data_IF_537026725792
#
_entry.id   IF_537026725792
#
_cell.length_a   1.000
_cell.length_b   1.000
_cell.length_c   1.000
_cell.angle_alpha   90.00
_cell.angle_beta   90.00
_cell.angle_gamma   90.00
#
_symmetry.space_group_name_H-M   'P 1'
#
loop_
_entity.id
_entity.type
_entity.pdbx_description
1 polymer ?
#
# COMPACT_ATOMS: atom_id res chain seq x y z
N UNK A 1 -1.55 11.39 -0.28
CA UNK A 1 0.01 11.25 0.57
C UNK A 1 0.86 12.39 -0.59
N UNK A 2 1.28 13.28 0.19
CA UNK A 2 2.61 14.45 -0.42
C UNK A 2 3.91 13.44 -0.92
N UNK A 3 4.56 14.16 -1.93
CA UNK A 3 5.78 13.61 -1.68
C UNK A 3 7.09 13.47 -0.48
N UNK A 4 6.61 14.28 0.33
CA UNK A 4 7.78 14.50 1.10
C UNK A 4 7.28 13.57 1.90
N UNK A 5 5.88 12.98 2.30
CA UNK A 5 5.50 12.35 3.28
C UNK A 5 6.04 11.08 2.67
N UNK A 6 5.93 10.73 1.27
CA UNK A 6 6.31 9.47 0.66
C UNK A 6 7.99 8.89 0.95
N UNK A 7 8.37 10.56 0.83
CA UNK A 7 9.90 10.12 1.00
C UNK A 7 10.73 9.05 2.35
N UNK A 8 9.70 9.56 3.44
CA UNK A 8 9.44 9.26 4.78
C UNK A 8 8.97 7.88 4.67
N UNK A 9 8.29 7.39 4.22
CA UNK A 9 7.59 6.01 4.22
C UNK A 9 8.18 5.16 3.46
N UNK A 10 9.07 5.62 2.09
CA UNK A 10 9.66 4.64 1.65
C UNK A 10 10.78 4.27 2.28
N UNK A 11 11.85 4.96 3.13
CA UNK A 11 12.68 4.23 3.78
C UNK A 11 12.04 3.17 4.90
N UNK A 12 11.11 3.68 5.26
CA UNK A 12 10.60 2.64 6.27
C UNK A 12 10.11 1.29 5.60
N UNK A 13 9.85 0.95 4.48
CA UNK A 13 9.24 -0.41 3.83
C UNK A 13 10.51 -1.08 3.99
N UNK A 14 9.84 -2.71 4.21
CA UNK A 14 10.75 -3.60 4.06
C UNK A 14 10.84 -3.77 2.85
N UNK A 15 11.93 -4.16 1.97
CA UNK A 15 12.36 -4.84 0.78
C UNK A 15 11.74 -6.72 0.44
N UNK A 16 10.91 -6.04 -0.42
CA UNK A 16 9.76 -8.03 -0.58
C UNK A 16 10.85 -8.68 -0.53
N UNK A 17 10.49 -9.90 -0.01
CA UNK A 17 11.28 -11.02 -0.19
C UNK A 17 11.21 -11.16 -1.75
N UNK A 18 10.05 -11.32 -2.48
CA UNK A 18 10.06 -11.94 -4.15
C UNK A 18 11.33 -10.84 -4.73
N UNK A 19 11.75 -9.60 -4.43
CA UNK A 19 12.40 -8.77 -4.78
C UNK A 19 13.84 -9.59 -4.52
N UNK A 20 14.24 -10.03 -3.53
CA UNK A 20 15.41 -10.65 -3.20
C UNK A 20 15.84 -11.98 -3.51
N UNK A 21 14.77 -12.48 -4.48
CA UNK A 21 14.55 -13.84 -4.37
C UNK A 21 14.44 -15.05 -3.80
N UNK A 22 13.86 -14.77 -2.56
CA UNK A 22 13.42 -15.67 -1.42
C UNK A 22 12.04 -16.25 -1.62
N UNK A 23 11.44 -15.73 -2.93
CA UNK A 23 9.79 -16.46 -3.18
C UNK A 23 9.11 -15.59 -2.63
N UNK A 24 8.10 -15.68 -3.21
CA UNK A 24 6.63 -15.26 -2.69
C UNK A 24 6.05 -14.75 -3.94
N UNK A 25 4.45 -14.83 -3.46
CA UNK A 25 4.14 -13.16 -5.27
C UNK A 25 4.67 -12.22 -5.21
N UNK A 26 5.01 -12.37 -6.45
CA UNK A 26 5.32 -10.23 -6.69
C UNK A 26 4.17 -9.13 -6.47
N UNK A 27 4.64 -8.47 -6.19
CA UNK A 27 3.90 -7.15 -6.04
C UNK A 27 3.23 -6.93 -7.37
N UNK A 28 0.94 -6.62 -7.16
CA UNK A 28 0.12 -6.55 -8.27
C UNK A 28 -0.10 -5.31 -8.46
N UNK A 29 1.05 -4.26 -7.43
CA UNK A 29 0.48 -2.62 -7.65
C UNK A 29 1.55 -2.34 -6.69
N UNK A 30 1.86 -1.27 -7.44
CA UNK A 30 2.85 0.71 -6.23
C UNK A 30 2.47 0.34 -4.92
N UNK A 31 3.85 0.21 -4.32
CA UNK A 31 3.59 0.27 -3.07
C UNK A 31 2.75 2.02 -2.66
N UNK A 32 3.09 2.73 -3.48
CA UNK A 32 1.86 4.19 -3.38
C UNK A 32 0.86 3.76 -3.33
N UNK A 33 0.08 3.09 -4.30
CA UNK A 33 -1.55 2.70 -4.07
C UNK A 33 -1.54 2.07 -2.98
N UNK A 34 -0.98 1.07 -2.52
CA UNK A 34 -0.93 0.19 -0.96
C UNK A 34 -1.31 0.86 -0.03
N UNK A 35 -0.04 2.07 0.35
CA UNK A 35 -0.47 2.98 1.31
C UNK A 35 -1.01 4.14 1.65
N UNK A 36 -1.65 4.19 0.28
CA UNK A 36 -2.68 5.23 0.01
C UNK A 36 -3.82 4.69 -0.03
N UNK A 37 -4.55 3.28 -0.28
CA UNK A 37 -5.47 2.43 0.35
C UNK A 37 -5.34 1.97 2.04
N UNK A 38 -4.40 2.16 2.31
CA UNK A 38 -4.34 1.77 3.92
C UNK A 38 -5.04 3.02 4.90
N UNK A 39 -4.34 4.76 3.68
CA UNK A 39 -4.41 5.61 4.72
C UNK A 39 -6.10 6.18 4.27
N UNK A 40 -6.77 5.68 3.44
CA UNK A 40 -8.19 5.67 3.09
C UNK A 40 -8.74 5.21 3.92
N UNK A 41 -8.66 4.36 4.38
CA UNK A 41 -9.63 3.25 5.21
C UNK A 41 -9.34 3.37 6.61
N UNK A 42 -8.43 3.64 6.93
CA UNK A 42 -8.32 4.31 8.29
C UNK A 42 -8.67 5.90 8.57
N UNK A 43 -8.46 7.08 7.31
CA UNK A 43 -9.23 7.57 7.36
C UNK A 43 -10.87 7.47 7.52
N UNK A 44 -11.25 6.88 6.84
CA UNK A 44 -12.70 6.29 6.73
C UNK A 44 -13.69 5.42 7.89
N UNK A 45 -12.13 5.33 8.84
CA UNK A 45 -12.92 4.74 10.12
C UNK A 45 -12.79 3.25 9.91
N UNK A 46 -12.37 2.42 9.16
CA UNK A 46 -12.44 0.92 8.49
C UNK A 46 -14.19 0.22 9.06
N UNK A 47 -15.06 1.39 7.64
CA UNK A 47 -16.16 0.59 7.76
C UNK A 47 -15.79 -0.71 6.33
N UNK A 48 -15.49 -1.73 6.72
CA UNK A 48 -15.20 -2.78 5.73
C UNK A 48 -16.26 -2.28 4.68
N UNK A 49 -17.32 -2.33 4.72
CA UNK A 49 -18.54 -2.25 3.94
C UNK A 49 -18.66 -0.83 2.64
N UNK A 50 -17.62 0.04 3.06
CA UNK A 50 -17.37 1.25 2.44
C UNK A 50 -16.36 1.69 1.43
N UNK A 51 -15.66 0.20 1.43
CA UNK A 51 -14.98 -0.18 0.88
C UNK A 51 -15.31 -0.24 -1.04
N UNK A 52 -14.67 0.52 -2.00
CA UNK A 52 -15.55 0.31 -3.05
C UNK A 52 -14.69 -1.23 -3.96
N UNK A 53 -15.81 -1.83 -4.86
CA UNK A 53 -15.43 -3.35 -4.82
C UNK A 53 -14.34 -2.96 -5.97
N UNK A 54 -14.55 -2.10 -6.92
CA UNK A 54 -13.43 -1.74 -7.89
C UNK A 54 -12.12 -1.70 -7.18
N UNK A 55 -11.93 -1.43 -6.06
CA UNK A 55 -10.37 -1.38 -5.11
C UNK A 55 -10.08 -2.46 -5.00
N UNK A 56 -8.09 -2.42 -4.90
CA UNK A 56 -7.56 -1.70 -6.28
C UNK A 56 -7.96 -1.84 -7.71
N UNK A 57 -7.62 -0.55 -8.43
CA UNK A 57 -8.23 -0.85 -9.78
C UNK A 57 -6.68 -0.94 -10.33
#
# INVERSE_FOLDING_TARGET
MTDAERAVVREAMPVPAWLEGRGGQPEGYCHRQLVDAVRYLVAGGITWRAMPADFPA
#
